data_IF_917957995560
#
_entry.id   IF_917957995560
#
_cell.length_a   1.000
_cell.length_b   1.000
_cell.length_c   1.000
_cell.angle_alpha   90.00
_cell.angle_beta   90.00
_cell.angle_gamma   90.00
#
_symmetry.space_group_name_H-M   'P 1'
#
loop_
_entity.id
_entity.type
_entity.pdbx_description
1 polymer ?
#
# COMPACT_ATOMS: atom_id res chain seq x y z
N UNK A 1 51.79 52.59 47.40
CA UNK A 1 50.78 51.77 48.58
C UNK A 1 50.00 51.16 47.72
N UNK A 2 50.16 49.61 47.67
CA UNK A 2 49.48 48.40 47.49
C UNK A 2 48.49 48.52 48.18
N UNK A 3 47.01 48.11 48.03
CA UNK A 3 45.90 47.40 48.15
C UNK A 3 45.51 46.10 47.94
N UNK A 4 45.91 45.05 48.05
CA UNK A 4 45.05 43.74 47.99
C UNK A 4 43.83 43.81 48.75
N UNK A 5 42.51 43.22 47.77
CA UNK A 5 41.49 42.90 48.21
C UNK A 5 41.30 41.44 47.79
N UNK A 6 40.91 40.51 48.76
CA UNK A 6 41.04 38.80 48.80
C UNK A 6 39.53 38.78 47.84
N UNK A 7 40.13 37.21 47.34
CA UNK A 7 39.14 36.67 46.58
C UNK A 7 37.96 35.87 47.08
N UNK A 8 36.94 35.95 47.28
CA UNK A 8 35.78 35.35 48.13
C UNK A 8 35.63 34.10 47.19
N UNK A 9 35.89 32.74 48.03
CA UNK A 9 35.47 31.41 47.43
C UNK A 9 33.84 31.12 47.92
N UNK A 10 32.96 31.48 47.30
CA UNK A 10 31.54 30.87 47.27
C UNK A 10 31.14 29.73 46.45
N UNK A 11 31.25 29.02 47.58
CA UNK A 11 30.79 26.54 47.08
C UNK A 11 29.39 27.41 46.14
N UNK A 12 29.16 26.95 45.09
CA UNK A 12 27.95 26.42 44.45
C UNK A 12 27.45 25.02 44.88
N UNK A 13 25.57 25.80 45.11
CA UNK A 13 24.98 24.80 45.37
C UNK A 13 24.58 23.59 44.98
N UNK A 14 24.13 22.73 45.62
CA UNK A 14 24.21 21.17 44.68
C UNK A 14 22.58 21.42 44.19
N UNK A 15 23.26 21.06 42.77
CA UNK A 15 22.16 20.62 41.84
C UNK A 15 21.28 19.79 42.15
N UNK A 16 19.58 20.07 42.47
CA UNK A 16 19.19 19.18 42.83
C UNK A 16 18.55 18.15 41.16
N UNK A 17 17.95 17.44 41.82
CA UNK A 17 17.21 16.52 41.36
C UNK A 17 17.18 16.20 40.13
N UNK A 18 17.80 14.98 39.41
CA UNK A 18 17.29 14.16 38.28
C UNK A 18 15.95 13.47 38.88
N UNK A 19 15.27 14.30 38.23
CA UNK A 19 14.11 13.74 37.78
C UNK A 19 14.33 12.87 36.80
N UNK A 20 14.05 11.65 37.22
CA UNK A 20 14.07 10.41 35.58
C UNK A 20 12.87 10.87 35.06
N UNK A 21 12.04 11.90 34.26
CA UNK A 21 11.12 11.86 33.38
C UNK A 21 11.53 10.58 32.25
N UNK A 22 10.92 9.19 32.46
CA UNK A 22 11.35 8.03 31.71
C UNK A 22 10.13 8.63 30.66
N UNK A 23 10.34 9.29 29.66
CA UNK A 23 9.41 9.27 28.46
C UNK A 23 9.03 7.88 27.87
N UNK A 24 7.80 7.60 28.03
CA UNK A 24 7.35 6.26 27.50
C UNK A 24 6.43 6.82 26.38
N UNK A 25 7.39 7.47 25.63
CA UNK A 25 6.93 7.23 23.93
C UNK A 25 6.03 5.87 23.60
N UNK A 26 4.77 5.93 24.13
CA UNK A 26 4.04 4.88 23.78
C UNK A 26 3.56 4.99 22.27
N UNK A 27 4.56 3.54 21.77
CA UNK A 27 4.48 4.19 19.84
C UNK A 27 2.98 3.52 19.63
N UNK A 28 2.20 4.19 19.16
CA UNK A 28 0.97 4.21 18.48
C UNK A 28 1.11 3.70 17.29
N UNK A 29 0.67 2.22 17.12
CA UNK A 29 0.98 1.73 15.54
C UNK A 29 -0.15 1.61 14.98
N UNK A 30 -0.27 2.66 14.63
CA UNK A 30 -2.23 2.85 13.98
C UNK A 30 -2.11 1.40 13.21
N UNK A 31 -3.79 1.12 13.50
CA UNK A 31 -4.13 -0.18 12.87
C UNK A 31 -3.91 -0.15 11.47
N UNK A 32 -3.06 -1.10 10.72
CA UNK A 32 -2.99 -1.17 9.70
C UNK A 32 -4.24 -0.95 8.63
N UNK A 33 -3.73 0.67 7.32
CA UNK A 33 -5.42 1.01 6.90
C UNK A 33 -5.58 -0.07 5.87
N UNK A 34 -4.22 -0.77 5.39
CA UNK A 34 -4.01 -1.53 4.08
C UNK A 34 -4.65 -2.67 4.44
N UNK A 35 -5.19 -3.06 5.56
CA UNK A 35 -6.69 -3.91 5.97
C UNK A 35 -7.43 -3.67 5.86
N UNK A 36 -8.01 -2.49 5.84
CA UNK A 36 -9.44 -2.05 6.55
C UNK A 36 -9.96 -1.63 4.62
N UNK A 37 -8.42 -1.06 3.70
CA UNK A 37 -8.85 -1.12 2.04
C UNK A 37 -9.14 -2.53 1.06
N UNK A 38 -8.50 -3.26 1.70
CA UNK A 38 -8.91 -4.76 1.26
C UNK A 38 -9.56 -5.47 1.47
N UNK A 39 -10.42 -5.15 2.57
CA UNK A 39 -11.81 -5.97 2.93
C UNK A 39 -12.79 -5.42 1.94
N UNK A 40 -13.04 -3.84 2.59
CA UNK A 40 -13.69 -3.11 1.34
C UNK A 40 -14.00 -3.47 -0.60
N UNK A 41 -12.53 -3.66 -0.98
CA UNK A 41 -12.23 -3.47 -2.55
C UNK A 41 -12.70 -5.10 -3.20
N UNK A 42 -13.15 -6.45 -1.52
CA UNK A 42 -13.41 -7.61 -2.04
C UNK A 42 -15.11 -7.97 -2.06
N UNK A 43 -15.94 -6.79 -1.16
CA UNK A 43 -16.92 -6.67 -0.58
C UNK A 43 -17.78 -5.76 -2.08
N UNK A 44 -17.28 -5.68 -2.89
CA UNK A 44 -18.77 -5.24 -4.25
C UNK A 44 -18.48 -5.83 -5.52
N UNK A 45 -17.60 -6.86 -5.87
CA UNK A 45 -17.72 -7.43 -7.03
C UNK A 45 -18.66 -8.28 -7.34
N UNK A 46 -20.12 -8.25 -7.64
CA UNK A 46 -20.91 -9.27 -8.25
C UNK A 46 -20.96 -8.83 -9.74
N UNK A 47 -19.61 -9.37 -10.50
CA UNK A 47 -19.88 -9.24 -12.12
C UNK A 47 -20.28 -10.17 -12.90
N UNK A 48 -21.63 -10.15 -13.27
CA UNK A 48 -22.53 -11.18 -13.88
C UNK A 48 -21.97 -11.51 -15.20
N UNK A 49 -21.66 -12.68 -15.34
CA UNK A 49 -21.45 -13.49 -16.59
C UNK A 49 -22.65 -12.87 -17.23
N UNK A 50 -22.68 -12.54 -18.63
CA UNK A 50 -24.30 -12.52 -19.52
C UNK A 50 -23.56 -13.65 -20.08
N UNK A 51 -24.76 -14.20 -20.50
CA UNK A 51 -24.94 -15.84 -21.18
C UNK A 51 -24.09 -16.07 -22.56
N UNK A 52 -23.75 -14.66 -23.29
CA UNK A 52 -23.08 -14.45 -24.29
C UNK A 52 -21.68 -13.91 -23.85
N UNK A 53 -20.56 -14.60 -22.96
CA UNK A 53 -19.46 -13.60 -23.05
C UNK A 53 -18.49 -13.40 -24.59
N UNK A 54 -18.88 -11.80 -24.23
CA UNK A 54 -17.97 -11.07 -25.42
C UNK A 54 -16.83 -11.20 -25.27
N UNK A 55 -15.68 -10.48 -26.14
CA UNK A 55 -14.75 -10.26 -25.74
C UNK A 55 -14.50 -8.52 -25.66
N UNK A 56 -15.40 -7.77 -26.20
CA UNK A 56 -15.63 -6.61 -26.17
C UNK A 56 -17.16 -6.09 -25.23
N UNK A 57 -17.10 -5.97 -23.78
CA UNK A 57 -18.32 -5.84 -22.80
C UNK A 57 -17.43 -4.91 -21.99
N UNK A 58 -18.80 -3.97 -21.24
CA UNK A 58 -18.54 -3.47 -19.98
C UNK A 58 -18.03 -4.48 -18.90
N UNK A 59 -18.25 -5.37 -18.55
CA UNK A 59 -17.59 -6.35 -18.38
C UNK A 59 -15.57 -6.54 -18.12
N UNK A 60 -15.57 -6.64 -19.27
CA UNK A 60 -13.96 -6.60 -19.62
C UNK A 60 -13.34 -5.24 -19.98
N UNK A 61 -14.04 -3.96 -19.86
CA UNK A 61 -13.52 -3.16 -19.21
C UNK A 61 -13.61 -2.92 -18.02
N UNK A 62 -14.18 -3.21 -16.86
CA UNK A 62 -13.99 -3.20 -15.47
C UNK A 62 -13.06 -3.98 -14.95
N UNK A 63 -12.63 -5.56 -15.62
CA UNK A 63 -11.78 -6.31 -15.57
C UNK A 63 -10.73 -5.34 -15.24
N UNK A 64 -10.72 -5.20 -16.64
CA UNK A 64 -9.21 -4.44 -16.92
C UNK A 64 -8.94 -2.69 -16.35
N UNK A 65 -9.99 -2.35 -15.72
CA UNK A 65 -9.73 -0.77 -15.43
C UNK A 65 -9.64 -1.16 -14.01
N UNK A 66 -10.45 -2.17 -13.07
CA UNK A 66 -10.11 -2.08 -11.55
C UNK A 66 -8.53 -2.98 -11.79
N UNK A 67 -8.36 -3.99 -12.56
CA UNK A 67 -7.01 -4.34 -12.54
C UNK A 67 -5.63 -3.62 -12.53
N UNK A 68 -6.05 -2.44 -13.72
CA UNK A 68 -5.01 -1.54 -13.74
C UNK A 68 -4.63 -0.51 -12.52
N UNK A 69 -6.10 -0.34 -11.92
CA UNK A 69 -6.16 0.68 -10.95
C UNK A 69 -5.80 -0.10 -9.43
N UNK A 70 -5.81 -1.34 -9.61
CA UNK A 70 -4.72 -2.33 -8.77
C UNK A 70 -3.54 -2.10 -8.48
N UNK A 71 -2.92 -2.25 -9.61
CA UNK A 71 -1.03 -2.23 -9.71
C UNK A 71 -1.30 -0.96 -9.46
N UNK A 72 -1.55 0.43 -9.72
CA UNK A 72 -1.56 1.56 -9.63
C UNK A 72 -1.44 1.74 -8.26
N UNK A 73 -2.65 1.35 -7.32
CA UNK A 73 -2.33 1.65 -5.74
C UNK A 73 -1.68 1.00 -5.16
N UNK A 74 -1.70 -0.40 -5.60
CA UNK A 74 -0.60 -0.79 -4.96
C UNK A 74 0.94 -0.48 -4.85
N UNK A 75 1.32 -0.29 -5.81
CA UNK A 75 2.84 0.57 -6.38
C UNK A 75 3.06 1.92 -5.73
N UNK A 76 2.37 2.46 -5.67
CA UNK A 76 2.29 3.97 -4.48
C UNK A 76 2.04 3.91 -3.14
N UNK A 77 1.50 2.86 -2.88
CA UNK A 77 1.28 2.51 -1.82
C UNK A 77 2.42 1.76 -0.99
N UNK A 78 3.09 1.12 -2.15
CA UNK A 78 4.30 0.17 -1.52
C UNK A 78 5.56 0.95 -1.66
N UNK A 79 5.57 2.03 -2.73
CA UNK A 79 6.51 3.29 -2.43
C UNK A 79 6.25 4.57 -1.37
N UNK A 80 5.07 4.66 -1.09
CA UNK A 80 4.90 5.13 0.26
C UNK A 80 5.64 4.55 1.70
N UNK A 81 5.93 3.10 1.33
CA UNK A 81 6.51 2.41 2.29
C UNK A 81 8.11 2.17 2.02
N UNK A 82 8.28 3.24 1.24
CA UNK A 82 9.98 2.68 0.75
C UNK A 82 10.72 1.69 0.62
N UNK A 83 9.78 0.86 -0.22
CA UNK A 83 9.85 -0.35 -0.93
C UNK A 83 10.64 0.05 -2.24
N UNK A 84 11.88 -0.58 -3.12
CA UNK A 84 12.42 -0.25 -4.13
C UNK A 84 11.38 -0.39 -5.31
N UNK A 85 11.79 0.70 -6.35
CA UNK A 85 11.17 0.38 -7.08
C UNK A 85 10.65 -0.84 -7.72
N UNK A 86 11.51 -1.90 -7.81
CA UNK A 86 11.27 -2.89 -8.60
C UNK A 86 10.39 -3.89 -7.64
N UNK A 87 10.64 -4.00 -6.40
CA UNK A 87 9.94 -4.47 -5.99
C UNK A 87 8.35 -4.00 -5.17
N UNK A 88 8.25 -2.84 -5.50
CA UNK A 88 6.85 -2.36 -5.30
C UNK A 88 6.08 -2.81 -6.75
N UNK A 89 7.00 -2.86 -7.77
CA UNK A 89 6.06 -2.99 -9.19
C UNK A 89 5.77 -4.64 -9.33
N UNK A 90 6.97 -5.55 -9.28
CA UNK A 90 6.70 -6.56 -9.29
C UNK A 90 5.52 -7.15 -7.95
N UNK A 91 5.77 -6.29 -7.14
CA UNK A 91 4.91 -7.11 -5.74
C UNK A 91 3.22 -6.51 -6.35
N UNK A 92 2.64 -5.38 -6.72
CA UNK A 92 1.84 -4.54 -7.12
C UNK A 92 1.10 -5.41 -8.65
N UNK A 93 2.09 -5.57 -9.45
CA UNK A 93 1.65 -6.99 -10.77
C UNK A 93 1.25 -8.28 -9.72
N UNK A 94 1.95 -8.87 -9.33
CA UNK A 94 1.73 -10.04 -8.56
C UNK A 94 0.68 -10.23 -8.13
N UNK A 95 0.27 -9.43 -7.34
CA UNK A 95 -0.82 -9.21 -6.01
C UNK A 95 -2.16 -9.20 -7.16
N UNK A 96 -2.18 -8.31 -8.08
CA UNK A 96 -3.35 -7.89 -8.88
C UNK A 96 -3.35 -9.30 -10.00
N UNK A 97 -2.42 -9.69 -10.56
CA UNK A 97 -2.69 -10.86 -11.12
C UNK A 97 -3.41 -11.97 -10.14
N UNK A 98 -2.94 -12.53 -8.82
CA UNK A 98 -3.04 -13.20 -7.98
C UNK A 98 -4.83 -12.95 -7.57
N UNK A 99 -5.53 -11.72 -7.74
CA UNK A 99 -6.95 -11.51 -7.38
C UNK A 99 -7.42 -11.38 -8.66
N UNK A 100 -7.42 -11.82 -9.99
CA UNK A 100 -8.20 -11.69 -10.80
C UNK A 100 -8.05 -13.12 -11.22
N UNK A 101 -6.68 -14.09 -11.27
CA UNK A 101 -6.85 -15.48 -10.96
C UNK A 101 -7.96 -16.20 -9.66
N UNK A 102 -7.58 -15.68 -8.74
CA UNK A 102 -8.83 -15.82 -7.86
C UNK A 102 -9.74 -15.58 -7.63
N UNK A 103 -10.44 -14.41 -8.44
CA UNK A 103 -11.96 -14.33 -8.79
C UNK A 103 -12.48 -15.24 -10.17
N UNK A 104 -11.75 -15.75 -10.88
CA UNK A 104 -11.57 -16.63 -12.08
C UNK A 104 -12.19 -18.01 -11.10
N UNK A 105 -11.52 -18.08 -10.82
CA UNK A 105 -11.24 -19.42 -9.95
C UNK A 105 -12.53 -19.80 -8.69
N UNK A 106 -12.52 -18.99 -7.89
CA UNK A 106 -14.36 -18.74 -7.75
C UNK A 106 -15.84 -18.68 -8.50
N UNK A 107 -15.59 -18.23 -9.61
CA UNK A 107 -16.36 -18.25 -10.86
C UNK A 107 -16.34 -19.32 -11.02
N UNK A 108 -15.41 -20.72 -11.27
CA UNK A 108 -15.35 -21.58 -11.76
C UNK A 108 -16.34 -22.63 -11.04
N UNK A 109 -16.85 -22.38 -9.62
CA UNK A 109 -17.73 -23.40 -9.02
C UNK A 109 -19.26 -22.69 -8.98
N UNK A 110 -19.45 -21.51 -9.69
CA UNK A 110 -21.16 -20.90 -10.17
C UNK A 110 -21.15 -21.02 -11.65
N UNK A 111 -20.32 -20.16 -11.90
CA UNK A 111 -20.56 -18.96 -13.42
C UNK A 111 -19.77 -19.55 -14.77
N UNK A 112 -18.86 -20.31 -13.86
CA UNK A 112 -17.57 -20.42 -14.86
C UNK A 112 -16.71 -19.83 -14.92
N UNK A 113 -15.55 -20.48 -15.47
CA UNK A 113 -13.78 -20.02 -15.99
C UNK A 113 -14.09 -19.22 -17.08
N UNK A 114 -13.49 -17.99 -17.03
CA UNK A 114 -14.02 -17.00 -18.38
C UNK A 114 -12.02 -16.53 -18.62
N UNK A 115 -12.01 -16.99 -19.75
CA UNK A 115 -10.06 -17.00 -19.98
C UNK A 115 -10.35 -15.64 -20.61
N UNK A 116 -11.43 -14.91 -21.24
CA UNK A 116 -11.45 -13.65 -21.46
C UNK A 116 -11.52 -12.07 -20.16
N UNK A 117 -12.12 -12.73 -18.82
CA UNK A 117 -12.17 -12.34 -18.18
C UNK A 117 -10.20 -11.91 -17.93
N UNK A 118 -10.09 -13.15 -17.58
CA UNK A 118 -8.75 -13.18 -17.13
C UNK A 118 -7.42 -12.32 -18.21
N UNK A 119 -7.86 -12.45 -19.54
CA UNK A 119 -6.82 -12.01 -20.61
C UNK A 119 -7.44 -10.52 -20.00
N UNK A 120 -8.61 -9.51 -19.72
CA UNK A 120 -8.88 -8.53 -19.55
C UNK A 120 -8.07 -7.95 -18.20
N UNK A 121 -7.92 -9.01 -17.41
CA UNK A 121 -7.13 -8.45 -16.23
C UNK A 121 -5.71 -8.91 -16.33
N UNK A 122 -5.11 -9.53 -17.24
CA UNK A 122 -3.77 -9.43 -17.46
C UNK A 122 -3.08 -7.87 -18.55
N UNK A 123 -4.31 -7.34 -19.22
CA UNK A 123 -3.89 -6.71 -19.81
C UNK A 123 -4.22 -5.03 -18.85
N UNK A 124 -5.09 -5.26 -18.16
CA UNK A 124 -5.33 -4.08 -17.03
C UNK A 124 -3.65 -4.00 -16.45
N UNK A 125 -3.12 -5.11 -15.28
CA UNK A 125 -1.89 -5.25 -15.07
C UNK A 125 -0.46 -5.04 -15.70
N UNK A 126 -0.70 -5.53 -17.06
CA UNK A 126 -0.04 -5.13 -17.88
C UNK A 126 0.34 -2.95 -18.29
N UNK A 127 -0.74 -3.16 -18.29
CA UNK A 127 -0.87 -1.32 -18.58
C UNK A 127 -0.35 -0.55 -17.66
N UNK A 128 -0.74 -1.09 -15.96
CA UNK A 128 -1.27 -0.55 -14.96
C UNK A 128 0.43 -0.57 -14.54
N UNK A 129 1.23 -1.78 -14.59
CA UNK A 129 2.51 -1.94 -14.50
C UNK A 129 3.78 -1.04 -15.33
N UNK A 130 3.15 -1.26 -16.67
CA UNK A 130 3.97 -0.30 -17.45
C UNK A 130 3.79 1.57 -17.23
N UNK A 131 1.98 1.89 -16.58
CA UNK A 131 2.37 3.47 -16.43
C UNK A 131 3.30 3.47 -15.38
N UNK A 132 3.44 2.62 -14.03
CA UNK A 132 4.04 2.72 -13.24
C UNK A 132 5.48 2.96 -12.89
N UNK A 133 5.97 1.67 -14.30
CA UNK A 133 7.50 1.49 -14.80
C UNK A 133 7.77 3.04 -15.39
N UNK A 134 6.90 3.69 -16.37
CA UNK A 134 7.49 4.70 -17.29
C UNK A 134 7.72 5.41 -16.66
N UNK A 135 8.80 6.23 -17.41
CA UNK A 135 9.26 7.69 -16.78
C UNK A 135 8.01 8.86 -16.73
N UNK A 136 7.05 8.71 -17.28
CA UNK A 136 5.84 9.60 -16.94
C UNK A 136 5.27 10.02 -15.93
N UNK A 137 5.84 9.58 -14.43
CA UNK A 137 5.69 10.06 -13.12
C UNK A 137 6.67 10.64 -12.96
#
# INVERSE_FOLDING_TARGET
LSLTLPVPTGQLPPRGGSCGARSTTRSWKPPSLVKLSLGLVLLFAPFRASAEDRWVSEDKFFHLSFSFGLVGLTYNGARTLDASHGKALVGAASLSLVIGLWKELRDREGEGFSWKDLAADCLGVMLGAWLSASKLR
#
